data_IF_616641718448
#
_entry.id   IF_616641718448
#
_cell.length_a   1.000
_cell.length_b   1.000
_cell.length_c   1.000
_cell.angle_alpha   90.00
_cell.angle_beta   90.00
_cell.angle_gamma   90.00
#
_symmetry.space_group_name_H-M   'P 1'
#
loop_
_entity.id
_entity.type
_entity.pdbx_description
1 polymer ?
#
# COMPACT_ATOMS: atom_id res chain seq x y z
N UNK A 1 47.42 9.21 40.07
CA UNK A 1 46.38 9.59 38.66
C UNK A 1 45.53 8.01 37.89
N UNK A 2 45.36 6.92 38.82
CA UNK A 2 44.72 6.04 38.17
C UNK A 2 43.42 6.02 38.83
N UNK A 3 43.46 6.36 40.61
CA UNK A 3 42.17 6.67 41.16
C UNK A 3 41.50 7.91 41.34
N UNK A 4 42.05 9.16 40.58
CA UNK A 4 40.79 9.63 39.88
C UNK A 4 40.27 9.72 38.71
N UNK A 5 40.94 8.91 37.65
CA UNK A 5 40.84 8.20 36.00
C UNK A 5 39.40 7.42 36.93
N UNK A 6 39.18 6.31 37.82
CA UNK A 6 38.48 5.65 38.20
C UNK A 6 37.13 6.23 38.73
N UNK A 7 37.27 7.41 39.48
CA UNK A 7 36.21 8.12 39.90
C UNK A 7 35.23 8.84 38.81
N UNK A 8 36.24 9.42 37.86
CA UNK A 8 35.51 10.21 36.42
C UNK A 8 34.85 9.10 35.81
N UNK A 9 35.53 7.90 35.62
CA UNK A 9 34.26 6.66 35.05
C UNK A 9 33.25 6.84 35.63
N UNK A 10 33.29 6.50 36.97
CA UNK A 10 31.90 5.87 37.95
C UNK A 10 31.08 6.93 37.55
N UNK A 11 31.04 8.61 37.54
CA UNK A 11 30.29 9.57 37.64
C UNK A 11 29.38 9.60 36.07
N UNK A 12 30.14 9.64 35.54
CA UNK A 12 29.91 8.87 33.70
C UNK A 12 28.78 8.21 33.23
N UNK A 13 29.22 6.90 34.36
CA UNK A 13 28.14 5.95 34.58
C UNK A 13 26.74 6.11 34.73
N UNK A 14 26.88 6.71 36.12
CA UNK A 14 25.69 7.04 37.01
C UNK A 14 25.21 8.39 36.52
N UNK A 15 25.66 9.27 35.68
CA UNK A 15 24.98 9.95 34.63
C UNK A 15 23.80 9.37 33.65
N UNK A 16 24.77 8.23 33.00
CA UNK A 16 24.09 7.48 31.77
C UNK A 16 22.84 6.79 32.48
N UNK A 17 23.19 6.36 33.63
CA UNK A 17 22.18 5.55 34.04
C UNK A 17 20.51 6.35 34.33
N UNK A 18 21.21 7.21 35.32
CA UNK A 18 19.99 8.00 35.51
C UNK A 18 19.39 8.95 34.16
N UNK A 19 20.26 9.06 32.90
CA UNK A 19 19.34 9.17 31.80
C UNK A 19 18.76 8.37 31.07
N UNK A 20 19.27 6.80 31.20
CA UNK A 20 18.74 5.88 30.71
C UNK A 20 17.22 5.70 31.37
N UNK A 21 17.06 6.03 32.73
CA UNK A 21 16.03 5.41 33.51
C UNK A 21 15.13 6.64 33.31
N UNK A 22 15.30 8.02 33.03
CA UNK A 22 14.38 8.41 32.93
C UNK A 22 13.91 8.68 31.46
N UNK A 23 14.47 7.97 30.58
CA UNK A 23 13.92 7.78 29.24
C UNK A 23 13.37 6.81 28.80
N UNK A 24 13.17 5.95 30.09
CA UNK A 24 12.31 4.27 29.82
C UNK A 24 11.42 4.86 30.94
N UNK A 25 11.61 5.47 32.18
CA UNK A 25 10.00 5.95 32.47
C UNK A 25 9.16 6.87 31.39
N UNK A 26 10.03 8.03 30.79
CA UNK A 26 9.23 8.25 29.63
C UNK A 26 8.36 8.13 28.83
N UNK A 27 9.39 6.59 28.41
CA UNK A 27 8.89 5.44 27.36
C UNK A 27 7.77 4.79 27.79
N UNK A 28 7.75 4.14 29.29
CA UNK A 28 6.73 4.09 29.88
C UNK A 28 5.14 4.30 29.94
N UNK A 29 5.41 5.81 30.51
CA UNK A 29 4.42 6.83 30.68
C UNK A 29 3.33 7.25 29.34
N UNK A 30 4.54 7.01 28.29
CA UNK A 30 3.75 6.62 26.38
C UNK A 30 2.76 5.90 26.39
N UNK A 31 3.77 4.74 26.56
CA UNK A 31 2.56 2.75 26.71
C UNK A 31 1.49 3.03 27.57
N UNK A 32 1.37 3.87 28.90
CA UNK A 32 0.53 3.57 29.57
C UNK A 32 -1.13 4.39 29.11
N UNK A 33 -0.36 5.49 29.07
CA UNK A 33 -0.96 6.70 28.11
C UNK A 33 -1.93 6.26 26.66
N UNK A 34 -1.31 5.55 25.81
CA UNK A 34 -2.38 5.32 25.25
C UNK A 34 -3.18 3.67 25.25
N UNK A 35 -3.00 3.02 26.02
CA UNK A 35 -4.13 1.84 26.28
C UNK A 35 -5.19 3.15 26.84
N UNK A 36 -5.41 3.65 27.48
CA UNK A 36 -6.33 4.42 28.04
C UNK A 36 -7.41 5.34 27.57
N UNK A 37 -6.42 5.64 26.22
CA UNK A 37 -7.21 7.10 25.54
C UNK A 37 -8.02 6.62 24.37
N UNK A 38 -8.07 4.67 23.77
CA UNK A 38 -8.97 4.19 22.82
C UNK A 38 -9.72 4.01 23.12
N UNK A 39 -10.71 4.74 24.13
CA UNK A 39 -12.08 4.99 24.51
C UNK A 39 -12.72 6.06 24.95
N UNK A 40 -12.00 7.07 24.75
CA UNK A 40 -13.32 7.83 24.06
C UNK A 40 -13.07 8.65 23.03
N UNK A 41 -14.40 8.14 22.39
CA UNK A 41 -14.82 8.83 21.12
C UNK A 41 -14.85 10.35 20.44
N UNK A 42 -15.07 11.30 22.27
CA UNK A 42 -14.94 13.06 21.88
C UNK A 42 -13.93 13.24 21.70
N UNK A 43 -13.00 13.11 21.49
CA UNK A 43 -11.18 13.68 21.69
C UNK A 43 -11.09 13.80 20.23
N UNK A 44 -11.57 13.37 19.41
CA UNK A 44 -11.35 13.29 18.13
C UNK A 44 -12.20 13.71 17.19
N UNK A 45 -13.07 14.35 17.51
CA UNK A 45 -14.02 15.45 16.52
C UNK A 45 -13.67 16.82 16.46
N UNK A 46 -12.79 17.18 17.35
CA UNK A 46 -11.96 18.72 17.07
C UNK A 46 -11.14 18.46 16.02
N UNK A 47 -10.37 17.26 15.81
CA UNK A 47 -8.72 17.31 14.79
C UNK A 47 -9.69 17.10 13.37
N UNK A 48 -10.46 16.04 13.66
CA UNK A 48 -11.08 16.12 12.43
C UNK A 48 -11.86 16.99 11.35
N UNK A 49 -12.20 18.36 12.06
CA UNK A 49 -13.58 19.07 11.68
C UNK A 49 -12.12 20.31 11.63
N UNK A 50 -11.19 20.18 11.85
CA UNK A 50 -10.29 21.48 12.25
C UNK A 50 -9.10 21.67 10.65
N UNK A 51 -9.03 22.92 10.49
CA UNK A 51 -7.84 23.42 9.40
C UNK A 51 -6.25 22.52 9.79
N UNK A 52 -6.29 22.64 11.40
CA UNK A 52 -4.76 22.22 12.18
C UNK A 52 -4.54 20.53 12.40
N UNK A 53 -3.76 20.16 11.75
CA UNK A 53 -2.55 19.18 11.39
C UNK A 53 -2.98 18.59 13.68
N UNK A 54 -3.08 17.10 13.87
CA UNK A 54 -3.61 16.55 14.70
C UNK A 54 -2.05 16.65 16.05
N UNK A 55 -2.25 17.80 16.25
CA UNK A 55 -1.23 18.84 17.98
C UNK A 55 -1.88 18.85 18.74
N UNK A 56 -3.12 18.39 19.09
CA UNK A 56 -3.57 18.18 20.48
C UNK A 56 -3.76 16.41 20.85
N UNK A 57 -3.30 15.54 19.80
CA UNK A 57 -2.82 13.97 19.84
C UNK A 57 -1.55 14.13 20.25
N UNK A 58 -1.07 14.17 21.53
CA UNK A 58 0.39 13.70 22.24
C UNK A 58 0.85 12.62 21.44
N UNK A 59 0.36 12.14 20.68
CA UNK A 59 0.66 10.56 20.19
C UNK A 59 1.68 10.77 18.87
N UNK A 60 1.60 12.20 18.26
CA UNK A 60 2.13 11.97 16.84
C UNK A 60 3.01 13.40 17.26
N UNK A 61 4.29 12.51 17.35
CA UNK A 61 5.53 13.48 17.26
C UNK A 61 5.80 14.20 15.84
N UNK A 62 6.20 15.44 15.76
CA UNK A 62 5.98 16.62 14.45
C UNK A 62 7.02 15.95 12.97
N UNK A 63 5.91 15.18 12.63
CA UNK A 63 6.26 14.65 11.19
C UNK A 63 5.67 15.96 10.18
N UNK A 64 6.68 15.93 9.26
CA UNK A 64 6.19 16.54 7.83
C UNK A 64 4.81 16.78 7.31
N UNK A 65 3.63 17.61 7.52
CA UNK A 65 2.21 17.65 7.30
C UNK A 65 1.92 16.82 6.08
N UNK A 66 2.83 17.04 5.11
CA UNK A 66 3.01 15.83 3.76
C UNK A 66 2.76 14.52 4.10
N UNK A 67 3.58 14.23 4.66
CA UNK A 67 3.96 12.38 4.86
C UNK A 67 2.53 12.10 5.65
N UNK A 68 2.08 12.76 6.79
CA UNK A 68 0.66 12.28 7.63
C UNK A 68 -0.03 12.25 6.34
N UNK A 69 -0.34 13.53 5.40
CA UNK A 69 -1.49 13.32 4.17
C UNK A 69 -1.52 12.24 3.43
N UNK A 70 -0.27 11.85 2.79
CA UNK A 70 0.00 10.43 2.47
C UNK A 70 -0.61 9.48 2.84
N UNK A 71 0.08 9.30 4.29
CA UNK A 71 -0.46 8.16 5.07
C UNK A 71 -1.90 7.83 5.24
N UNK A 72 -2.47 9.18 5.59
CA UNK A 72 -4.26 9.03 5.32
C UNK A 72 -4.79 8.66 4.36
N UNK A 73 -4.34 9.38 3.07
CA UNK A 73 -5.53 8.83 2.12
C UNK A 73 -4.73 7.51 1.74
N UNK A 74 -3.56 6.69 2.13
CA UNK A 74 -3.14 5.48 1.91
C UNK A 74 -4.10 4.46 2.45
N UNK A 75 -4.14 4.75 4.12
CA UNK A 75 -5.12 4.23 5.49
C UNK A 75 -6.49 4.01 4.31
N UNK A 76 -7.28 5.59 3.51
CA UNK A 76 -8.49 5.68 3.65
C UNK A 76 -8.56 4.73 2.13
N UNK A 77 -7.81 4.50 1.14
CA UNK A 77 -7.76 3.64 -0.21
C UNK A 77 -8.00 2.52 0.62
N UNK A 78 -7.18 1.87 1.63
CA UNK A 78 -7.00 0.82 2.02
C UNK A 78 -8.19 0.72 2.69
N UNK A 79 -8.90 1.09 3.81
CA UNK A 79 -10.34 1.31 4.10
C UNK A 79 -11.49 0.53 3.01
N UNK A 80 -11.17 1.68 2.13
CA UNK A 80 -12.55 1.21 0.73
C UNK A 80 -12.33 0.07 0.50
N UNK A 81 -10.96 -0.61 -0.14
CA UNK A 81 -10.69 -2.05 -0.34
C UNK A 81 -11.71 -2.98 0.43
N UNK A 82 -11.49 -2.62 1.76
CA UNK A 82 -11.31 -3.39 3.09
C UNK A 82 -13.48 -3.77 2.78
N UNK A 83 -13.87 -2.54 2.37
CA UNK A 83 -15.49 -2.50 2.40
C UNK A 83 -15.71 -3.14 1.24
N UNK A 84 -15.01 -2.82 -0.16
CA UNK A 84 -15.29 -3.68 -1.19
C UNK A 84 -15.33 -5.41 -0.89
N UNK A 85 -14.08 -5.46 -0.13
CA UNK A 85 -13.72 -7.39 0.20
C UNK A 85 -15.14 -7.55 0.89
N UNK A 86 -14.90 -6.90 2.38
CA UNK A 86 -16.62 -7.25 2.60
C UNK A 86 -17.81 -7.53 2.46
N UNK A 87 -17.92 -6.52 0.67
CA UNK A 87 -19.05 -6.75 0.51
C UNK A 87 -19.20 -8.10 -0.71
N UNK A 88 -18.38 -8.66 -1.33
CA UNK A 88 -17.24 -10.06 -1.61
C UNK A 88 -18.26 -11.28 -0.96
N UNK A 89 -18.21 -11.15 0.49
CA UNK A 89 -18.19 -12.42 1.70
C UNK A 89 -19.68 -13.00 0.95
N UNK A 90 -19.58 -14.12 1.46
CA UNK A 90 -20.81 -14.69 1.16
C UNK A 90 -21.61 -14.70 3.15
N UNK A 91 -22.69 -13.93 2.13
CA UNK A 91 -23.68 -13.46 3.51
C UNK A 91 -24.47 -12.14 3.85
N UNK A 92 -23.63 -11.41 2.96
CA UNK A 92 -23.85 -10.12 2.87
C UNK A 92 -24.94 -10.21 1.55
N UNK A 93 -25.11 -10.98 0.76
CA UNK A 93 -25.99 -11.00 -0.74
C UNK A 93 -27.65 -10.53 0.10
N UNK A 94 -28.25 -11.04 1.19
CA UNK A 94 -29.46 -10.74 1.91
C UNK A 94 -29.49 -9.08 2.23
N UNK A 95 -28.68 -8.63 2.38
CA UNK A 95 -29.16 -6.96 2.35
C UNK A 95 -28.00 -6.07 1.51
N UNK A 96 -27.67 -6.56 0.44
CA UNK A 96 -27.59 -5.99 -0.81
C UNK A 96 -28.85 -6.56 -1.96
N UNK A 97 -29.32 -7.85 -1.74
CA UNK A 97 -30.67 -7.94 -2.57
C UNK A 97 -31.83 -6.56 -2.34
N UNK A 98 -31.84 -5.94 -1.19
CA UNK A 98 -32.81 -5.02 -0.38
C UNK A 98 -32.51 -3.52 -1.24
N UNK A 99 -31.37 -3.26 -2.14
CA UNK A 99 -30.97 -2.26 -2.79
C UNK A 99 -31.52 -2.39 -4.31
N UNK A 100 -32.66 -1.48 -4.46
CA UNK A 100 -33.34 -1.64 -5.75
C UNK A 100 -32.10 -1.39 -7.04
N UNK A 101 -32.87 -1.90 -7.78
CA UNK A 101 -31.48 -2.01 -9.61
C UNK A 101 -30.68 -3.51 -9.04
N UNK A 102 -30.31 -3.80 -8.30
CA UNK A 102 -29.39 -5.27 -8.21
C UNK A 102 -29.96 -6.15 -8.33
N UNK A 103 -31.28 -6.59 -8.50
CA UNK A 103 -31.83 -7.99 -8.56
C UNK A 103 -33.27 -7.49 -8.99
N UNK A 104 -33.65 -6.40 -9.81
CA UNK A 104 -34.76 -6.02 -10.21
C UNK A 104 -35.20 -6.70 -11.77
N UNK A 105 -35.57 -8.02 -11.80
CA UNK A 105 -35.41 -8.41 -12.87
C UNK A 105 -35.49 -10.08 -12.53
N UNK A 106 -36.70 -10.70 -12.11
CA UNK A 106 -36.17 -11.84 -11.99
C UNK A 106 -35.88 -13.17 -12.59
N UNK A 107 -35.34 -13.73 -12.83
CA UNK A 107 -35.09 -15.02 -14.20
C UNK A 107 -34.92 -14.10 -15.24
N UNK A 108 -33.62 -13.91 -15.59
CA UNK A 108 -33.50 -13.46 -17.28
C UNK A 108 -32.55 -12.23 -17.21
N UNK A 109 -31.83 -11.51 -16.17
CA UNK A 109 -30.28 -10.55 -17.08
C UNK A 109 -29.90 -11.38 -18.10
N UNK A 110 -30.31 -11.14 -19.32
CA UNK A 110 -29.48 -11.95 -20.66
C UNK A 110 -28.29 -10.56 -20.65
N UNK A 111 -27.19 -11.06 -20.44
CA UNK A 111 -26.00 -10.71 -20.87
C UNK A 111 -25.81 -11.00 -22.18
N UNK A 112 -25.32 -10.62 -23.25
CA UNK A 112 -25.09 -10.81 -24.54
C UNK A 112 -24.34 -11.53 -24.55
N UNK A 113 -24.48 -12.70 -24.77
CA UNK A 113 -23.62 -14.23 -24.83
C UNK A 113 -23.52 -14.93 -24.25
N UNK A 114 -24.42 -15.28 -22.93
CA UNK A 114 -24.71 -16.62 -21.67
C UNK A 114 -26.20 -16.53 -21.51
N UNK A 115 -26.76 -17.33 -22.22
CA UNK A 115 -27.68 -18.24 -22.03
C UNK A 115 -27.65 -18.95 -20.39
N UNK A 116 -27.68 -18.70 -19.44
CA UNK A 116 -27.67 -19.59 -18.25
C UNK A 116 -28.29 -18.97 -17.39
N UNK A 117 -28.85 -19.54 -16.39
CA UNK A 117 -29.63 -18.80 -14.91
C UNK A 117 -28.37 -18.66 -14.03
N UNK A 118 -27.91 -17.44 -14.59
CA UNK A 118 -27.01 -16.68 -13.44
C UNK A 118 -27.53 -16.40 -11.86
N UNK A 119 -26.79 -16.71 -10.66
CA UNK A 119 -26.99 -16.61 -9.96
C UNK A 119 -26.56 -15.46 -9.35
N UNK A 120 -27.97 -15.02 -8.94
CA UNK A 120 -28.13 -13.10 -8.88
C UNK A 120 -27.02 -12.66 -7.74
N UNK A 121 -27.05 -13.68 -6.32
CA UNK A 121 -26.33 -13.47 -5.38
C UNK A 121 -24.65 -13.01 -5.55
N UNK A 122 -24.02 -13.83 -6.33
CA UNK A 122 -22.75 -13.43 -6.65
C UNK A 122 -22.83 -11.81 -7.75
N UNK A 123 -23.50 -11.97 -8.70
CA UNK A 123 -23.34 -11.21 -9.37
C UNK A 123 -23.80 -9.89 -8.40
N UNK A 124 -24.73 -9.59 -7.47
CA UNK A 124 -24.82 -8.92 -6.41
C UNK A 124 -23.51 -8.22 -5.74
N UNK A 125 -22.88 -8.88 -5.13
CA UNK A 125 -21.42 -8.62 -4.91
C UNK A 125 -20.45 -8.06 -5.37
N UNK A 126 -20.46 -8.50 -6.57
CA UNK A 126 -19.44 -7.70 -7.60
C UNK A 126 -20.22 -6.16 -7.87
N UNK A 127 -21.19 -6.54 -8.08
CA UNK A 127 -21.72 -5.17 -8.78
C UNK A 127 -21.95 -3.97 -7.13
N UNK A 128 -21.92 -4.27 -5.84
CA UNK A 128 -21.75 -3.40 -4.89
C UNK A 128 -20.02 -2.93 -5.00
N UNK A 129 -19.26 -3.90 -5.26
CA UNK A 129 -17.76 -3.57 -5.68
C UNK A 129 -17.28 -2.57 -6.19
N UNK A 130 -18.27 -2.95 -7.89
CA UNK A 130 -17.78 -1.59 -8.97
C UNK A 130 -18.82 -0.52 -8.19
N UNK A 131 -19.80 0.07 -7.85
CA UNK A 131 -20.22 1.31 -6.98
C UNK A 131 -19.29 1.85 -6.01
N UNK A 132 -18.91 0.92 -4.83
CA UNK A 132 -17.91 1.69 -3.79
C UNK A 132 -16.76 2.04 -4.53
N UNK A 133 -16.10 0.97 -4.93
CA UNK A 133 -15.02 1.80 -6.36
C UNK A 133 -15.02 2.93 -7.09
N UNK A 134 -15.66 2.85 -7.62
CA UNK A 134 -16.34 4.37 -8.83
C UNK A 134 -16.43 5.16 -7.93
N UNK A 135 -17.29 4.86 -6.90
CA UNK A 135 -17.15 6.73 -5.54
C UNK A 135 -15.97 7.08 -4.75
N UNK A 136 -14.98 5.59 -4.58
CA UNK A 136 -13.84 5.75 -4.29
C UNK A 136 -12.58 6.49 -5.65
N UNK A 137 -12.93 5.85 -6.86
CA UNK A 137 -12.07 6.27 -7.92
C UNK A 137 -12.51 7.90 -8.27
N UNK A 138 -13.53 8.55 -8.53
CA UNK A 138 -14.80 10.14 -8.25
C UNK A 138 -14.30 10.59 -7.49
N UNK A 139 -14.11 9.95 -6.17
CA UNK A 139 -13.34 11.16 -5.20
C UNK A 139 -11.67 11.61 -5.44
N UNK A 140 -10.84 10.57 -5.24
CA UNK A 140 -9.44 10.54 -6.04
C UNK A 140 -9.47 11.58 -7.00
N UNK A 141 -10.00 10.99 -8.21
CA UNK A 141 -10.06 11.96 -9.76
C UNK A 141 -10.93 13.90 -9.39
N UNK A 142 -11.59 13.78 -8.50
CA UNK A 142 -11.88 15.17 -8.12
C UNK A 142 -10.56 16.09 -7.57
N UNK A 143 -10.07 15.03 -6.06
CA UNK A 143 -9.33 15.39 -5.63
C UNK A 143 -7.72 15.92 -6.49
N UNK A 144 -7.43 15.09 -7.53
CA UNK A 144 -6.35 15.04 -8.59
C UNK A 144 -6.78 16.32 -9.51
N UNK A 145 -7.85 16.32 -9.78
CA UNK A 145 -8.01 17.67 -10.80
C UNK A 145 -8.23 19.24 -9.94
N UNK A 146 -8.61 19.14 -8.52
CA UNK A 146 -8.47 20.29 -7.77
C UNK A 146 -7.14 21.03 -7.74
N UNK A 147 -6.01 19.38 -7.47
CA UNK A 147 -4.57 19.71 -7.32
C UNK A 147 -3.65 20.01 -8.85
N UNK A 148 -3.99 20.05 -10.04
CA UNK A 148 -3.81 20.60 -11.35
C UNK A 148 -2.87 21.59 -10.75
N UNK A 149 -1.81 22.14 -11.47
CA UNK A 149 -0.93 23.05 -11.19
C UNK A 149 -0.75 23.86 -10.09
N UNK A 150 -0.88 23.03 -8.91
CA UNK A 150 -0.36 23.26 -7.48
C UNK A 150 0.98 23.68 -7.74
N UNK A 151 1.64 24.87 -7.05
CA UNK A 151 3.49 24.74 -7.83
C UNK A 151 4.04 25.05 -6.01
N UNK A 152 2.92 25.60 -5.37
CA UNK A 152 3.79 26.29 -3.78
C UNK A 152 2.65 25.67 -2.58
N UNK A 153 3.32 25.28 -1.94
CA UNK A 153 2.50 24.66 -0.01
C UNK A 153 1.73 25.99 0.07
N UNK A 154 1.79 27.55 -0.24
CA UNK A 154 1.18 28.26 0.60
C UNK A 154 -0.44 27.94 -0.59
N UNK A 155 -0.11 27.96 -1.36
CA UNK A 155 -1.87 27.61 -2.29
C UNK A 155 -2.81 27.24 -1.52
N UNK A 156 -4.10 28.28 -1.30
CA UNK A 156 -4.84 27.70 -0.17
C UNK A 156 -5.66 26.05 -0.79
N UNK A 157 -5.18 26.44 -2.01
CA UNK A 157 -5.85 24.26 -2.24
C UNK A 157 -4.85 23.38 -1.89
N UNK A 158 -3.57 24.10 -1.29
CA UNK A 158 -2.47 22.95 -0.30
C UNK A 158 -3.58 23.05 1.08
N UNK A 159 -3.92 24.32 1.44
CA UNK A 159 -4.40 23.86 2.70
C UNK A 159 -5.68 22.85 3.11
N UNK A 160 -6.22 22.88 1.93
CA UNK A 160 -7.64 22.28 1.44
C UNK A 160 -6.85 20.67 1.20
N UNK A 161 -5.69 20.36 0.51
CA UNK A 161 -5.60 18.46 0.49
C UNK A 161 -4.09 18.20 1.55
N UNK A 162 -4.16 18.74 2.41
CA UNK A 162 -3.39 18.78 3.84
C UNK A 162 -4.61 18.35 5.11
N UNK A 163 -5.53 19.23 4.49
CA UNK A 163 -6.38 19.66 5.83
C UNK A 163 -8.02 19.03 5.73
N UNK A 164 -8.99 19.67 6.55
CA UNK A 164 -10.30 19.29 6.49
C UNK A 164 -10.76 17.83 5.95
N UNK A 165 -10.19 17.22 7.38
CA UNK A 165 -10.47 15.14 6.82
C UNK A 165 -11.84 14.85 7.04
N UNK A 166 -12.78 15.61 8.23
CA UNK A 166 -13.94 15.45 8.35
C UNK A 166 -14.94 15.60 6.87
N UNK A 167 -14.50 16.85 5.96
CA UNK A 167 -15.51 17.20 4.73
C UNK A 167 -14.98 16.02 3.94
N UNK A 168 -13.73 16.00 3.89
CA UNK A 168 -13.74 15.04 2.31
C UNK A 168 -14.36 13.17 3.18
N UNK A 169 -14.27 13.21 4.36
CA UNK A 169 -14.93 11.64 4.28
C UNK A 169 -16.41 11.72 4.54
N UNK A 170 -16.79 12.74 4.54
CA UNK A 170 -18.44 12.96 4.33
C UNK A 170 -18.70 13.25 3.28
N UNK A 171 -18.25 13.89 2.34
CA UNK A 171 -18.07 13.82 0.67
C UNK A 171 -18.00 12.34 0.05
N UNK A 172 -16.91 11.63 0.40
CA UNK A 172 -16.13 10.28 -0.21
C UNK A 172 -17.58 9.62 0.05
N UNK A 173 -17.52 9.85 1.66
CA UNK A 173 -19.18 9.25 1.74
C UNK A 173 -20.15 9.07 0.60
N UNK A 174 -20.81 10.23 0.35
CA UNK A 174 -21.46 11.04 0.02
C UNK A 174 -21.69 10.53 -1.67
N UNK A 175 -20.41 10.53 -2.21
CA UNK A 175 -20.01 10.06 -3.67
C UNK A 175 -20.39 8.83 -3.59
N UNK A 176 -19.69 7.89 -2.57
CA UNK A 176 -20.03 6.39 -2.66
C UNK A 176 -21.30 6.10 -2.39
N UNK A 177 -22.18 6.44 -1.39
CA UNK A 177 -23.51 6.32 -1.49
C UNK A 177 -24.51 6.76 -2.56
N UNK A 178 -24.23 7.79 -2.84
CA UNK A 178 -24.80 8.31 -4.50
C UNK A 178 -24.58 7.48 -5.06
N UNK A 179 -23.02 6.28 -5.15
CA UNK A 179 -23.21 5.61 -6.41
C UNK A 179 -23.77 4.72 -6.76
N UNK A 180 -24.73 4.27 -5.48
CA UNK A 180 -26.08 2.65 -5.42
C UNK A 180 -27.34 3.68 -6.03
N UNK A 181 -27.03 4.41 -6.29
CA UNK A 181 -28.87 5.42 -6.82
C UNK A 181 -28.55 5.32 -8.18
N UNK A 182 -27.20 5.27 -8.94
CA UNK A 182 -27.31 4.83 -10.44
C UNK A 182 -28.13 3.49 -10.83
N UNK A 183 -28.76 3.46 -11.83
CA UNK A 183 -29.81 2.75 -12.52
C UNK A 183 -28.69 1.47 -13.33
N UNK A 184 -29.24 0.06 -12.85
CA UNK A 184 -28.41 -0.77 -13.63
C UNK A 184 -28.61 -0.46 -15.48
N UNK A 185 -27.54 -0.64 -16.39
CA UNK A 185 -27.17 -0.31 -17.39
C UNK A 185 -26.17 -0.03 -18.10
N UNK A 186 -25.64 0.28 -19.33
CA UNK A 186 -24.23 0.40 -19.71
C UNK A 186 -22.71 0.62 -18.89
N UNK A 187 -23.32 0.89 -17.26
CA UNK A 187 -22.35 1.73 -16.25
C UNK A 187 -21.64 0.44 -15.88
N UNK A 188 -21.89 -0.57 -15.36
CA UNK A 188 -21.17 -1.86 -15.34
C UNK A 188 -20.34 -2.17 -16.15
N UNK A 189 -20.51 -2.17 -17.87
CA UNK A 189 -19.81 -2.45 -18.50
C UNK A 189 -19.03 -1.54 -19.10
N UNK A 190 -19.53 -0.17 -18.76
CA UNK A 190 -18.39 0.39 -19.26
C UNK A 190 -17.36 1.10 -17.78
N UNK A 191 -17.89 0.99 -16.84
CA UNK A 191 -16.58 0.58 -15.70
C UNK A 191 -15.86 -0.57 -15.48
N UNK A 192 -15.97 -1.48 -15.94
CA UNK A 192 -15.33 -2.80 -16.16
C UNK A 192 -14.03 -2.21 -17.38
N UNK A 193 -14.31 -1.80 -18.25
CA UNK A 193 -13.23 -1.49 -19.06
C UNK A 193 -12.47 -0.15 -18.60
N UNK A 194 -13.05 0.54 -18.26
CA UNK A 194 -12.56 1.80 -17.20
C UNK A 194 -11.14 1.34 -16.25
N UNK A 195 -11.76 0.24 -15.50
CA UNK A 195 -11.39 -0.60 -14.93
C UNK A 195 -10.38 -1.37 -14.87
N UNK A 196 -10.44 -2.08 -16.02
CA UNK A 196 -9.78 -3.27 -16.86
C UNK A 196 -8.33 -2.02 -17.27
N UNK A 197 -8.32 -1.12 -18.13
CA UNK A 197 -7.55 0.06 -18.16
C UNK A 197 -6.47 1.06 -17.39
N UNK A 198 -7.49 0.93 -16.21
CA UNK A 198 -6.91 1.35 -14.81
C UNK A 198 -6.00 0.55 -14.30
N UNK A 199 -6.21 -0.67 -14.46
CA UNK A 199 -5.37 -1.95 -13.65
C UNK A 199 -4.17 -2.51 -14.18
N UNK A 200 -4.18 -2.56 -15.52
CA UNK A 200 -2.91 -2.35 -16.64
C UNK A 200 -2.03 -1.12 -16.29
N UNK A 201 -2.65 -0.17 -16.08
CA UNK A 201 -1.49 1.35 -16.02
C UNK A 201 -1.13 1.44 -14.33
N UNK A 202 -1.73 0.71 -13.40
CA UNK A 202 -1.34 0.29 -12.03
C UNK A 202 -0.64 -0.32 -12.01
N UNK A 203 -0.68 -1.57 -12.47
CA UNK A 203 0.48 -2.49 -12.66
C UNK A 203 1.77 -2.26 -12.75
N UNK A 204 1.45 -1.47 -14.09
CA UNK A 204 3.11 -0.80 -14.65
C UNK A 204 3.67 0.02 -14.13
N UNK A 205 3.04 0.87 -13.33
CA UNK A 205 3.13 1.86 -11.83
C UNK A 205 3.95 0.79 -10.98
N UNK A 206 3.26 0.13 -10.31
CA UNK A 206 3.63 -0.81 -9.38
C UNK A 206 4.75 -1.70 -9.90
N UNK A 207 5.16 -2.04 -10.93
CA UNK A 207 6.41 -3.05 -11.59
C UNK A 207 7.53 -1.89 -11.80
N UNK A 208 7.35 -0.69 -11.77
CA UNK A 208 8.64 0.77 -11.87
C UNK A 208 8.95 1.03 -10.53
N UNK A 209 7.67 1.24 -9.33
CA UNK A 209 7.74 1.39 -8.26
C UNK A 209 9.03 0.12 -7.29
N UNK A 210 8.37 -1.24 -7.82
CA UNK A 210 9.16 -2.49 -7.05
C UNK A 210 10.59 -2.82 -7.62
N UNK A 211 10.98 -2.32 -8.42
CA UNK A 211 12.28 -1.96 -9.10
C UNK A 211 12.90 -1.39 -8.71
N UNK A 212 12.38 -0.09 -8.54
CA UNK A 212 13.53 1.28 -7.86
C UNK A 212 13.67 0.61 -6.61
N UNK A 213 12.50 0.43 -5.77
CA UNK A 213 12.76 -0.22 -4.30
C UNK A 213 13.46 -1.48 -4.21
N UNK A 214 13.82 -2.54 -4.79
CA UNK A 214 14.44 -3.35 -4.79
C UNK A 214 16.29 -2.61 -5.12
N UNK A 215 16.46 -1.77 -5.95
CA UNK A 215 17.79 -1.36 -6.33
C UNK A 215 17.86 -0.38 -4.99
N UNK A 216 17.08 -0.22 -4.49
CA UNK A 216 17.32 1.10 -3.41
C UNK A 216 17.56 0.60 -2.25
N UNK A 217 17.04 -0.74 -1.88
CA UNK A 217 17.40 -1.41 -0.75
C UNK A 217 18.41 -2.61 -1.34
N UNK A 218 19.30 -2.86 -2.20
CA UNK A 218 19.90 -3.32 -2.51
C UNK A 218 21.71 -2.83 -2.44
N UNK A 219 21.61 -1.40 -2.44
CA UNK A 219 22.29 -0.55 -2.67
C UNK A 219 22.62 0.19 -1.38
N UNK A 220 21.40 0.15 -0.38
CA UNK A 220 21.95 0.71 1.32
C UNK A 220 22.37 -0.64 2.12
N UNK A 221 22.18 -2.07 1.32
CA UNK A 221 22.69 -2.81 1.99
C UNK A 221 24.48 -3.67 1.50
N UNK A 222 24.62 -3.22 0.25
CA UNK A 222 26.17 -3.28 -0.48
C UNK A 222 26.66 -1.93 0.71
N UNK A 223 26.28 -0.70 0.85
CA UNK A 223 26.82 0.56 1.32
C UNK A 223 27.24 -0.19 2.71
N UNK A 224 26.10 -0.43 3.44
CA UNK A 224 26.04 -1.05 4.83
C UNK A 224 27.25 -2.73 5.07
N UNK A 225 27.74 -3.22 3.77
CA UNK A 225 28.52 -4.11 3.55
C UNK A 225 29.79 -3.29 3.41
N UNK A 226 29.78 -2.06 2.66
CA UNK A 226 31.26 -1.48 2.16
C UNK A 226 31.62 -0.70 3.47
N UNK A 227 31.00 -0.21 4.53
CA UNK A 227 31.78 0.51 5.30
C UNK A 227 31.50 0.28 6.67
N UNK A 228 30.78 -1.09 7.22
CA UNK A 228 30.36 -1.49 7.76
C UNK A 228 30.92 -3.23 8.31
N UNK A 229 29.38 -4.05 8.80
CA UNK A 229 30.33 -5.47 9.29
C UNK A 229 30.04 -6.27 7.60
N UNK A 230 31.15 -6.19 7.19
CA UNK A 230 31.01 -6.93 5.52
C UNK A 230 30.41 -8.23 5.81
N UNK A 231 30.91 -9.48 6.69
CA UNK A 231 30.65 -10.71 6.95
C UNK A 231 28.72 -10.63 7.21
N UNK A 232 28.31 -10.01 8.40
CA UNK A 232 27.04 -10.09 8.14
C UNK A 232 26.42 -9.35 7.13
N UNK A 233 26.21 -8.29 6.60
CA UNK A 233 25.30 -7.86 5.58
C UNK A 233 25.72 -8.67 4.48
N UNK A 234 26.68 -9.46 4.11
CA UNK A 234 27.18 -10.40 2.75
C UNK A 234 26.15 -11.93 2.97
N UNK A 235 25.82 -12.25 3.91
CA UNK A 235 25.12 -13.48 4.83
C UNK A 235 23.74 -12.49 4.83
N UNK A 236 23.29 -11.72 4.93
CA UNK A 236 22.18 -10.68 4.78
C UNK A 236 21.80 -11.12 3.23
N UNK A 237 22.52 -10.50 2.48
CA UNK A 237 22.31 -10.11 1.08
C UNK A 237 21.78 -11.79 0.62
N UNK A 238 22.90 -12.64 1.03
CA UNK A 238 23.02 -13.87 0.41
C UNK A 238 21.79 -14.37 0.49
N UNK A 239 21.29 -14.82 2.16
CA UNK A 239 20.18 -15.14 2.41
C UNK A 239 18.80 -14.57 1.88
N UNK A 240 18.46 -13.29 1.80
CA UNK A 240 17.68 -12.99 1.51
C UNK A 240 17.46 -13.27 -0.51
N UNK A 241 18.53 -13.12 -0.88
CA UNK A 241 18.32 -13.81 -2.92
C UNK A 241 18.63 -14.89 -2.32
N UNK A 242 18.68 -15.85 -1.29
CA UNK A 242 18.56 -17.55 -1.95
C UNK A 242 17.19 -17.82 -1.26
N UNK A 243 16.11 -16.70 -0.26
CA UNK A 243 15.07 -17.01 0.16
C UNK A 243 13.93 -16.73 -1.48
N UNK A 244 14.33 -15.54 -1.67
CA UNK A 244 13.67 -15.27 -2.93
C UNK A 244 13.57 -16.11 -4.47
N UNK A 245 14.91 -16.67 -4.37
CA UNK A 245 14.73 -17.60 -5.45
C UNK A 245 13.96 -19.18 -4.99
N UNK A 246 14.67 -19.71 -4.06
CA UNK A 246 13.59 -20.75 -3.45
C UNK A 246 11.87 -20.16 -3.35
N UNK A 247 11.38 -19.31 -2.94
CA UNK A 247 10.68 -18.84 -2.81
C UNK A 247 9.28 -19.11 -4.92
N UNK A 248 10.31 -18.55 -5.19
CA UNK A 248 9.83 -18.49 -7.12
C UNK A 248 10.25 -19.42 -7.46
N UNK A 249 11.33 -20.50 -7.18
CA UNK A 249 10.89 -21.96 -7.61
C UNK A 249 9.93 -22.39 -6.56
N UNK A 250 9.74 -22.60 -5.40
CA UNK A 250 8.19 -23.39 -4.85
C UNK A 250 7.00 -22.83 -5.82
N UNK A 251 6.95 -21.49 -5.92
CA UNK A 251 5.55 -20.88 -6.48
C UNK A 251 5.39 -21.67 -7.92
N UNK A 252 6.58 -21.77 -9.00
CA UNK A 252 6.16 -22.49 -10.09
C UNK A 252 6.46 -24.08 -9.97
N UNK A 253 6.75 -24.44 -9.36
CA UNK A 253 6.22 -26.08 -9.17
C UNK A 253 4.51 -25.99 -9.07
N UNK A 254 4.42 -24.94 -8.07
CA UNK A 254 2.65 -25.04 -7.30
C UNK A 254 1.94 -24.36 -8.18
N UNK A 255 2.53 -23.48 -9.64
CA UNK A 255 1.57 -23.20 -10.31
C UNK A 255 1.46 -24.63 -11.41
N UNK A 256 2.68 -25.31 -11.95
CA UNK A 256 2.41 -26.44 -12.01
C UNK A 256 1.47 -27.71 -11.87
N UNK A 257 1.77 -28.03 -10.78
CA UNK A 257 0.69 -28.76 -9.99
C UNK A 257 -0.84 -28.19 -9.73
N UNK A 258 -0.76 -27.19 -9.85
CA UNK A 258 -2.35 -26.58 -9.34
C UNK A 258 -3.45 -26.15 -10.57
N UNK A 259 -2.28 -25.73 -11.49
CA UNK A 259 -2.41 -24.73 -12.74
C UNK A 259 -2.74 -25.79 -14.25
N UNK A 260 -1.88 -27.19 -13.80
CA UNK A 260 -1.90 -27.94 -15.37
C UNK A 260 -2.26 -28.85 -15.32
N UNK A 261 -2.61 -30.10 -16.13
CA UNK A 261 -2.98 -31.52 -15.99
C UNK A 261 -2.27 -32.26 -17.03
N UNK A 262 -1.91 -33.59 -17.30
CA UNK A 262 -1.17 -34.16 -18.14
C UNK A 262 -1.98 -34.27 -19.44
N UNK A 263 -3.24 -34.32 -19.69
CA UNK A 263 -3.87 -34.51 -20.57
C UNK A 263 -4.42 -32.91 -20.94
N UNK A 264 -4.35 -32.04 -21.00
CA UNK A 264 -5.15 -30.06 -21.28
C UNK A 264 -4.63 -29.24 -20.54
N UNK A 265 -5.04 -28.39 -20.64
CA UNK A 265 -4.58 -26.95 -20.08
C UNK A 265 -3.43 -26.36 -20.53
N UNK A 266 -2.83 -26.54 -21.70
CA UNK A 266 -1.59 -25.88 -22.89
C UNK A 266 -1.43 -24.62 -22.64
N UNK A 267 -2.64 -23.55 -22.33
CA UNK A 267 -2.46 -22.27 -22.58
C UNK A 267 -1.92 -22.18 -21.25
N UNK A 268 -2.26 -22.78 -19.77
CA UNK A 268 -1.81 -22.64 -18.28
C UNK A 268 -0.33 -22.98 -18.67
N UNK A 269 0.06 -24.57 -19.33
CA UNK A 269 1.63 -24.25 -19.82
C UNK A 269 2.69 -23.76 -19.96
N UNK A 270 1.45 -22.97 -21.59
CA UNK A 270 2.63 -22.32 -22.17
C UNK A 270 2.57 -20.78 -21.67
N UNK A 271 1.58 -20.36 -20.92
CA UNK A 271 1.78 -19.04 -20.34
C UNK A 271 2.53 -19.22 -18.79
N UNK A 272 2.71 -20.35 -17.81
CA UNK A 272 3.79 -20.62 -17.37
C UNK A 272 5.11 -20.88 -17.53
N UNK A 273 5.41 -22.02 -18.89
CA UNK A 273 6.79 -21.62 -19.55
C UNK A 273 7.42 -20.66 -19.88
N UNK A 274 6.72 -19.88 -20.62
CA UNK A 274 6.92 -18.61 -21.07
C UNK A 274 7.52 -17.58 -19.63
N UNK A 275 7.02 -16.98 -19.09
CA UNK A 275 7.10 -16.45 -17.61
C UNK A 275 8.73 -16.77 -17.30
N UNK A 276 8.54 -18.35 -16.76
CA UNK A 276 9.93 -19.24 -16.63
C UNK A 276 10.96 -18.41 -17.61
N UNK A 277 10.91 -18.94 -18.89
CA UNK A 277 12.15 -18.27 -19.84
C UNK A 277 12.43 -16.88 -19.54
N UNK A 278 11.50 -15.81 -19.47
CA UNK A 278 11.54 -15.06 -19.09
C UNK A 278 12.12 -14.54 -17.96
N UNK A 279 12.17 -14.97 -16.63
CA UNK A 279 12.80 -15.14 -15.23
C UNK A 279 14.67 -15.20 -15.50
N UNK A 280 14.73 -16.58 -16.46
CA UNK A 280 15.99 -16.83 -16.13
C UNK A 280 16.46 -16.23 -17.20
N UNK A 281 16.44 -15.66 -18.66
CA UNK A 281 16.97 -15.19 -19.29
C UNK A 281 17.01 -13.38 -18.31
N UNK A 282 16.57 -13.19 -17.63
CA UNK A 282 16.53 -11.91 -16.62
C UNK A 282 17.90 -12.13 -15.94
N UNK A 283 17.56 -13.03 -15.11
CA UNK A 283 18.50 -13.63 -14.23
C UNK A 283 20.07 -13.60 -14.99
N UNK A 284 19.87 -14.11 -15.97
CA UNK A 284 21.06 -14.42 -17.05
C UNK A 284 22.11 -13.11 -17.37
N UNK A 285 21.03 -12.43 -17.97
CA UNK A 285 21.46 -11.14 -18.34
C UNK A 285 22.04 -10.18 -17.34
N UNK A 286 21.16 -10.16 -16.07
CA UNK A 286 21.72 -9.74 -14.62
C UNK A 286 23.39 -9.75 -14.10
N UNK A 287 23.85 -10.80 -14.42
CA UNK A 287 25.21 -11.37 -14.30
C UNK A 287 26.45 -11.17 -15.13
N UNK A 288 25.67 -11.04 -16.65
CA UNK A 288 26.63 -10.88 -17.38
C UNK A 288 27.36 -9.70 -17.25
N UNK A 289 28.68 -10.14 -17.48
CA UNK A 289 29.68 -9.10 -16.92
C UNK A 289 30.10 -7.59 -17.77
N UNK A 290 29.13 -7.53 -19.02
CA UNK A 290 28.78 -6.19 -20.26
C UNK A 290 28.18 -5.65 -19.69
N UNK A 291 27.38 -6.25 -18.84
CA UNK A 291 25.94 -5.20 -18.21
C UNK A 291 26.10 -4.58 -16.94
N UNK A 292 27.17 -5.40 -16.22
CA UNK A 292 27.32 -4.86 -15.07
C UNK A 292 28.37 -3.77 -15.15
N UNK A 293 29.23 -4.13 -16.66
CA UNK A 293 29.83 -2.37 -16.23
C UNK A 293 29.46 -1.39 -17.36
N UNK A 294 27.94 -1.13 -16.91
CA UNK A 294 27.43 0.27 -17.16
C UNK A 294 26.91 0.57 -15.85
N UNK A 295 26.93 0.05 -15.08
CA UNK A 295 26.81 0.71 -13.47
C UNK A 295 27.77 1.76 -13.06
N UNK A 296 27.46 2.99 -12.58
CA UNK A 296 28.08 3.79 -12.06
C UNK A 296 28.61 3.19 -10.98
N UNK A 297 30.09 3.17 -10.70
CA UNK A 297 30.15 2.75 -9.03
C UNK A 297 30.12 3.48 -8.24
N UNK A 298 29.34 3.15 -6.80
CA UNK A 298 28.72 3.64 -5.40
C UNK A 298 29.78 4.72 -5.30
N UNK A 299 30.99 4.60 -5.64
CA UNK A 299 31.95 5.72 -4.97
C UNK A 299 31.79 7.15 -5.88
N UNK A 300 30.96 7.72 -6.73
CA UNK A 300 31.49 8.66 -7.77
C UNK A 300 30.58 9.66 -7.45
N UNK A 301 29.23 9.39 -6.13
CA UNK A 301 28.23 10.43 -6.05
C UNK A 301 28.12 10.90 -4.91
N UNK A 302 29.02 11.04 -3.82
CA UNK A 302 29.50 11.24 -2.42
C UNK A 302 30.84 11.93 -2.35
N UNK A 303 31.77 12.25 -3.37
CA UNK A 303 33.14 12.93 -2.86
C UNK A 303 33.54 14.03 -3.50
N UNK A 304 32.30 14.86 -4.30
CA UNK A 304 33.28 16.39 -4.86
C UNK A 304 31.53 17.03 -3.83
N UNK A 305 31.13 17.97 -2.92
CA UNK A 305 30.90 19.15 -2.52
C UNK A 305 32.01 19.56 -1.48
N UNK A 306 33.24 20.34 -1.95
CA UNK A 306 34.16 21.05 -0.82
C UNK A 306 33.59 22.29 -1.40
#
# INVERSE_FOLDING_TARGET
MSEQLNALSEEEAVVDYIHLQKNVRHQLDCTMGAVLGLCSMASWIPCLCGSAPCLLCRCCPGGNNSTMTRLIYACFLLLGVAVAGIMLMPGMEGQLKKIPGFCEGGIGSSLPGIEGKVNCDVLVGYKAVYRVCFGMAMFFLLFSLLMIKVKSSQDPRAALHNGFWFFKFVAALGITVGSFFISEGPFTTVWFYIGMAGAFCFILIQLVLLIDFAHSWNESWVEKMEEGNSRCWYAALLSVTALNYLLSLVSLVLFYVFYTHSDGCTENKVFISINLLLCVTASVMSVLPQIQGFRPPLGSNGRNVK
#
